data_IF_833741624302
#
_entry.id   IF_833741624302
#
_cell.length_a   1.000
_cell.length_b   1.000
_cell.length_c   1.000
_cell.angle_alpha   90.00
_cell.angle_beta   90.00
_cell.angle_gamma   90.00
#
_symmetry.space_group_name_H-M   'P 1'
#
loop_
_entity.id
_entity.type
_entity.pdbx_description
1 polymer ?
#
# COMPACT_ATOMS: atom_id res chain seq x y z
N UNK A 1 14.82 52.23 -19.39
CA UNK A 1 15.27 51.56 -17.84
C UNK A 1 14.52 50.43 -16.91
N UNK A 2 12.86 50.07 -17.49
CA UNK A 2 12.43 48.89 -16.76
C UNK A 2 11.89 47.49 -16.99
N UNK A 3 12.47 47.25 -18.08
CA UNK A 3 12.70 45.74 -18.63
C UNK A 3 13.29 44.63 -17.73
N UNK A 4 14.19 45.22 -17.17
CA UNK A 4 14.80 43.99 -16.42
C UNK A 4 14.88 43.69 -15.36
N UNK A 5 13.62 44.15 -14.64
CA UNK A 5 13.17 43.37 -13.38
C UNK A 5 12.48 42.78 -13.43
N UNK A 6 11.34 42.45 -14.55
CA UNK A 6 10.33 41.58 -14.36
C UNK A 6 10.82 39.91 -14.54
N UNK A 7 12.34 39.83 -15.38
CA UNK A 7 12.38 38.35 -15.49
C UNK A 7 12.90 37.63 -14.57
N UNK A 8 13.31 38.50 -13.27
CA UNK A 8 14.17 37.91 -12.13
C UNK A 8 13.14 37.62 -10.88
N UNK A 9 11.94 37.49 -10.94
CA UNK A 9 10.39 37.03 -10.14
C UNK A 9 10.01 35.98 -10.70
N UNK A 10 10.57 35.64 -12.17
CA UNK A 10 9.43 34.37 -12.72
C UNK A 10 10.34 33.16 -12.27
N UNK A 11 11.49 33.63 -12.38
CA UNK A 11 12.44 32.28 -12.43
C UNK A 11 12.67 32.11 -10.35
N UNK A 12 12.26 32.75 -9.66
CA UNK A 12 12.14 32.34 -7.71
C UNK A 12 10.92 31.47 -7.69
N UNK A 13 10.11 31.74 -8.48
CA UNK A 13 8.61 30.56 -8.05
C UNK A 13 9.38 29.49 -8.62
N UNK A 14 9.85 29.15 -9.60
CA UNK A 14 10.03 27.87 -10.03
C UNK A 14 10.92 27.04 -8.94
N UNK A 15 12.11 27.61 -8.40
CA UNK A 15 12.63 27.00 -7.72
C UNK A 15 12.45 26.27 -6.49
N UNK A 16 11.20 26.92 -5.69
CA UNK A 16 10.94 26.14 -4.47
C UNK A 16 9.48 25.30 -4.80
N UNK A 17 9.08 25.38 -5.60
CA UNK A 17 8.43 24.04 -6.07
C UNK A 17 8.96 22.89 -7.24
N UNK A 18 10.10 23.23 -7.25
CA UNK A 18 11.01 22.23 -7.92
C UNK A 18 12.47 22.00 -6.36
N UNK A 19 12.35 22.60 -4.96
CA UNK A 19 12.73 22.49 -4.29
C UNK A 19 11.83 21.37 -2.94
N UNK A 20 11.31 21.38 -3.56
CA UNK A 20 10.35 20.52 -2.51
C UNK A 20 10.02 18.82 -3.39
N UNK A 21 9.71 19.13 -4.25
CA UNK A 21 9.56 17.89 -4.97
C UNK A 21 10.99 17.22 -5.06
N UNK A 22 12.08 17.68 -4.91
CA UNK A 22 13.60 17.09 -4.76
C UNK A 22 13.43 16.36 -3.57
N UNK A 23 13.71 16.75 -2.76
CA UNK A 23 13.51 16.43 -1.08
C UNK A 23 12.55 15.48 -0.69
N UNK A 24 11.34 15.65 -1.58
CA UNK A 24 10.20 14.12 -1.70
C UNK A 24 10.87 13.36 -2.19
N UNK A 25 11.89 13.03 -2.92
CA UNK A 25 12.47 12.17 -3.99
C UNK A 25 13.57 11.50 -3.25
N UNK A 26 14.28 12.57 -2.96
CA UNK A 26 15.36 11.83 -2.23
C UNK A 26 14.90 11.14 -0.95
N UNK A 27 14.07 11.08 0.03
CA UNK A 27 13.63 10.54 1.35
C UNK A 27 12.55 9.21 0.60
N UNK A 28 12.44 8.93 -0.48
CA UNK A 28 12.11 7.85 -1.27
C UNK A 28 12.88 6.69 -0.84
N UNK A 29 12.99 5.67 -1.01
CA UNK A 29 13.91 4.27 -0.63
C UNK A 29 13.90 4.06 -2.20
N UNK A 30 15.46 2.84 -2.14
CA UNK A 30 15.58 2.93 -3.42
C UNK A 30 15.33 2.26 -5.01
N UNK A 31 14.05 1.44 -4.25
CA UNK A 31 13.22 0.58 -5.26
C UNK A 31 11.90 1.48 -5.46
N UNK A 32 11.43 2.71 -4.68
CA UNK A 32 10.45 3.78 -5.24
C UNK A 32 11.61 4.66 -6.49
N UNK A 33 11.93 4.84 -5.72
CA UNK A 33 13.28 5.88 -6.55
C UNK A 33 13.56 5.41 -7.52
N UNK A 34 14.05 4.41 -8.26
CA UNK A 34 14.09 3.45 -9.49
C UNK A 34 12.72 3.45 -10.27
N UNK A 35 11.84 3.48 -9.52
CA UNK A 35 10.04 3.56 -9.96
C UNK A 35 9.58 4.73 -10.66
N UNK A 36 10.12 5.86 -9.84
CA UNK A 36 9.66 7.31 -9.89
C UNK A 36 10.38 7.66 -11.42
N UNK A 37 11.62 7.12 -11.23
CA UNK A 37 12.80 7.46 -12.51
C UNK A 37 12.14 6.95 -13.98
N UNK A 38 11.67 5.37 -13.60
CA UNK A 38 11.10 4.91 -15.11
C UNK A 38 9.30 5.31 -15.04
N UNK A 39 8.72 5.86 -14.55
CA UNK A 39 7.75 6.82 -14.75
C UNK A 39 7.48 7.85 -14.25
N UNK A 40 8.57 9.09 -14.47
CA UNK A 40 8.31 10.23 -14.56
C UNK A 40 6.68 11.27 -14.25
N UNK A 41 6.11 11.08 -15.03
CA UNK A 41 4.77 11.47 -15.86
C UNK A 41 3.32 10.72 -15.18
N UNK A 42 4.02 9.96 -14.51
CA UNK A 42 2.78 9.20 -13.40
C UNK A 42 3.21 9.03 -11.80
N UNK A 43 3.77 9.49 -11.53
CA UNK A 43 4.57 9.64 -10.16
C UNK A 43 3.87 10.75 -9.06
N UNK A 44 3.47 11.76 -9.41
CA UNK A 44 2.88 13.06 -8.92
C UNK A 44 1.35 12.11 -8.39
N UNK A 45 0.60 11.83 -9.70
CA UNK A 45 -0.41 10.53 -9.54
C UNK A 45 -0.64 9.96 -8.56
N UNK A 46 0.52 8.92 -8.77
CA UNK A 46 0.80 8.12 -7.32
C UNK A 46 0.73 8.14 -6.26
N UNK A 47 1.46 9.14 -6.27
CA UNK A 47 1.50 9.70 -4.64
C UNK A 47 0.27 10.91 -3.89
N UNK A 48 -0.55 11.18 -4.95
CA UNK A 48 -1.85 11.28 -4.75
C UNK A 48 -2.60 10.31 -4.50
N UNK A 49 -2.70 8.94 -4.83
CA UNK A 49 -3.64 7.55 -5.33
C UNK A 49 -2.61 7.04 -3.71
N UNK A 50 -1.53 6.99 -3.56
CA UNK A 50 -1.54 6.38 -2.56
C UNK A 50 -1.54 7.27 -1.05
N UNK A 51 -1.71 8.61 -1.20
CA UNK A 51 -2.25 9.25 0.07
C UNK A 51 -4.09 9.43 0.18
N UNK A 52 -4.76 9.14 -0.98
CA UNK A 52 -6.04 8.51 -0.70
C UNK A 52 -6.11 7.23 -0.42
N UNK A 53 -5.25 6.26 -1.02
CA UNK A 53 -5.50 4.79 -0.13
C UNK A 53 -5.58 4.68 1.44
N UNK A 54 -4.26 5.35 1.63
CA UNK A 54 -4.39 5.26 3.57
C UNK A 54 -5.53 6.26 4.20
N UNK A 55 -6.50 7.49 3.09
CA UNK A 55 -6.94 7.81 4.17
C UNK A 55 -8.60 7.01 4.07
N UNK A 56 -8.97 6.59 3.08
CA UNK A 56 -9.53 5.64 3.13
C UNK A 56 -9.51 4.29 3.59
N UNK A 57 -8.47 3.79 3.75
CA UNK A 57 -8.22 2.83 4.79
C UNK A 57 -8.43 3.44 6.49
N UNK A 58 -7.98 3.88 6.28
CA UNK A 58 -8.21 4.91 7.99
C UNK A 58 -9.73 5.27 8.23
N UNK A 59 -10.54 5.65 7.35
CA UNK A 59 -11.58 5.47 7.56
C UNK A 59 -12.67 4.67 7.78
N UNK A 60 -12.20 3.43 6.78
CA UNK A 60 -12.47 2.11 7.29
C UNK A 60 -12.83 1.41 8.40
N UNK A 61 -11.13 1.14 8.85
CA UNK A 61 -10.79 1.29 9.97
C UNK A 61 -11.32 1.79 11.10
N UNK A 62 -12.21 2.74 11.20
CA UNK A 62 -13.11 3.00 11.99
C UNK A 62 -14.67 3.14 11.88
N UNK A 63 -14.70 2.33 11.34
CA UNK A 63 -16.36 1.53 10.50
C UNK A 63 -16.31 0.23 11.64
N UNK A 64 -17.57 -0.31 11.30
CA UNK A 64 -17.72 -1.69 11.42
C UNK A 64 -17.92 -2.34 10.13
N UNK A 65 -17.52 -1.98 8.92
CA UNK A 65 -17.58 -2.81 7.86
C UNK A 65 -16.25 -3.79 8.16
N UNK A 66 -15.10 -3.46 8.19
CA UNK A 66 -13.96 -4.65 8.55
C UNK A 66 -13.63 -4.81 10.21
N UNK A 67 -12.94 -6.03 10.05
CA UNK A 67 -11.72 -6.22 11.48
C UNK A 67 -11.43 -4.76 12.09
N UNK A 68 -11.38 -3.65 11.30
CA UNK A 68 -10.70 -2.47 12.19
C UNK A 68 -9.22 -3.06 12.51
N UNK A 69 -8.35 -4.07 11.78
CA UNK A 69 -6.79 -4.34 11.51
C UNK A 69 -6.13 -4.20 10.69
N UNK A 70 -5.41 -3.45 10.77
CA UNK A 70 -4.31 -2.39 10.05
C UNK A 70 -3.27 -2.97 9.21
N UNK A 71 -3.02 -4.17 10.15
CA UNK A 71 -1.94 -4.86 9.86
C UNK A 71 -1.87 -6.61 9.83
N UNK A 72 -2.08 -6.77 8.83
CA UNK A 72 -2.02 -8.30 8.14
C UNK A 72 -3.87 -8.98 7.99
N UNK A 73 -5.04 -7.77 8.90
CA UNK A 73 -6.03 -7.99 8.60
C UNK A 73 -6.81 -7.49 7.56
N UNK A 74 -8.00 -7.46 7.76
CA UNK A 74 -9.06 -7.11 6.60
C UNK A 74 -8.88 -5.59 6.14
N UNK A 75 -8.67 -4.95 6.58
CA UNK A 75 -8.43 -3.40 6.50
C UNK A 75 -6.90 -2.84 5.83
N UNK A 76 -6.08 -3.87 5.87
CA UNK A 76 -4.83 -4.08 5.49
C UNK A 76 -4.89 -4.39 4.07
N UNK A 77 -5.64 -5.80 3.62
CA UNK A 77 -6.07 -6.16 2.30
C UNK A 77 -7.04 -5.60 1.81
N UNK A 78 -7.71 -4.48 2.43
CA UNK A 78 -8.54 -3.69 1.74
C UNK A 78 -7.55 -2.55 0.97
N UNK A 79 -6.83 -1.81 2.38
CA UNK A 79 -5.69 -0.77 2.01
C UNK A 79 -4.88 -1.09 0.31
N UNK A 80 -4.85 -2.50 0.29
CA UNK A 80 -3.88 -2.69 -0.93
C UNK A 80 -4.46 -2.79 -2.36
N UNK A 81 -5.47 -3.51 -1.98
CA UNK A 81 -6.76 -3.50 -3.28
C UNK A 81 -6.90 -2.38 -3.29
N UNK A 82 -7.73 -1.71 -2.85
CA UNK A 82 -8.07 -0.75 -3.07
C UNK A 82 -7.04 0.48 -3.84
N UNK A 83 -5.81 0.67 -3.13
CA UNK A 83 -4.85 1.13 -4.06
C UNK A 83 -4.52 0.86 -5.35
N UNK A 84 -4.12 -0.57 -5.56
CA UNK A 84 -3.99 -1.02 -6.98
C UNK A 84 -4.86 -0.78 -8.09
N UNK A 85 -6.35 -1.17 -7.84
CA UNK A 85 -7.70 -0.70 -8.05
C UNK A 85 -7.48 0.53 -8.58
N UNK A 86 -7.23 2.08 -8.13
CA UNK A 86 -7.46 2.95 -8.07
C UNK A 86 -5.96 3.61 -9.03
N UNK A 87 -4.47 2.82 -8.51
CA UNK A 87 -3.55 3.17 -9.36
C UNK A 87 -3.44 2.81 -10.90
N UNK A 88 -4.17 1.50 -11.44
CA UNK A 88 -5.02 0.82 -12.19
C UNK A 88 -5.64 1.94 -13.02
N UNK A 89 -6.58 2.20 -12.62
CA UNK A 89 -7.50 3.21 -13.24
C UNK A 89 -6.98 4.24 -13.27
N UNK A 90 -6.02 4.94 -13.17
CA UNK A 90 -5.58 6.41 -13.82
C UNK A 90 -4.11 6.13 -14.17
N UNK A 91 -3.36 5.20 -13.74
CA UNK A 91 -1.73 5.08 -14.60
C UNK A 91 -1.90 3.74 -15.34
N UNK A 92 -2.39 2.79 -15.20
CA UNK A 92 -2.68 1.55 -15.65
C UNK A 92 -1.62 0.24 -15.16
N UNK A 93 -2.03 -1.02 -15.27
CA UNK A 93 -2.35 -2.19 -14.75
C UNK A 93 -0.35 -2.03 -14.82
N UNK A 94 0.58 -1.82 -15.20
CA UNK A 94 1.87 -2.16 -15.63
C UNK A 94 2.58 -1.09 -14.35
N UNK A 95 2.41 -0.10 -14.21
CA UNK A 95 2.99 1.25 -13.46
C UNK A 95 2.13 1.11 -11.98
N UNK A 96 1.27 0.12 -12.25
CA UNK A 96 0.53 0.09 -10.87
C UNK A 96 1.24 -1.06 -10.08
N UNK A 97 1.42 -2.51 -10.85
CA UNK A 97 2.35 -3.55 -10.90
C UNK A 97 3.48 -3.03 -10.56
N UNK A 98 3.75 -2.52 -10.94
CA UNK A 98 5.51 -2.19 -10.81
C UNK A 98 5.60 -1.46 -9.73
N UNK A 99 4.95 -0.40 -9.35
CA UNK A 99 5.30 0.29 -8.38
C UNK A 99 4.61 -0.55 -6.74
N UNK A 100 3.19 -1.46 -6.86
CA UNK A 100 3.10 -2.60 -5.76
C UNK A 100 4.82 -3.22 -5.50
N UNK A 101 5.15 -4.09 -6.52
CA UNK A 101 6.49 -5.00 -6.48
C UNK A 101 7.33 -3.65 -5.82
N UNK A 102 7.76 -2.28 -5.68
CA UNK A 102 8.90 -1.76 -5.08
C UNK A 102 8.37 -1.10 -4.09
N UNK A 103 7.23 -1.18 -4.00
CA UNK A 103 6.91 -1.11 -2.56
C UNK A 103 6.99 -2.80 -1.15
N UNK A 104 6.93 -3.76 -1.91
CA UNK A 104 7.31 -4.51 -0.73
C UNK A 104 8.75 -5.07 -1.08
N UNK A 105 9.60 -4.32 -2.35
CA UNK A 105 11.17 -4.52 -2.05
C UNK A 105 11.42 -3.62 -1.33
N UNK A 106 10.74 -1.94 -0.84
CA UNK A 106 10.97 -1.32 0.03
C UNK A 106 10.66 -2.06 1.53
N UNK A 107 9.74 -3.03 2.25
CA UNK A 107 9.30 -3.79 2.88
C UNK A 107 10.60 -4.98 3.09
N UNK A 108 10.93 -5.40 2.55
CA UNK A 108 12.18 -6.23 2.56
C UNK A 108 13.43 -5.32 3.17
N UNK A 109 13.81 -4.54 2.76
CA UNK A 109 14.71 -3.14 2.60
C UNK A 109 14.45 -2.64 4.57
N UNK A 110 13.30 -2.10 4.94
CA UNK A 110 12.27 -1.88 5.84
C UNK A 110 13.26 -2.98 6.85
N UNK A 111 12.82 -4.55 6.74
CA UNK A 111 13.54 -5.89 7.74
C UNK A 111 14.33 -5.80 8.02
N UNK A 112 15.49 -5.88 6.84
CA UNK A 112 16.82 -5.77 7.05
C UNK A 112 16.73 -4.58 8.26
N UNK A 113 16.60 -3.32 7.82
CA UNK A 113 16.82 -2.30 9.06
C UNK A 113 16.35 -2.76 10.07
N UNK A 114 15.60 -3.87 10.80
CA UNK A 114 14.74 -3.97 11.64
C UNK A 114 14.19 -2.64 12.07
N UNK A 115 13.04 -1.94 11.26
CA UNK A 115 12.45 -1.04 11.46
C UNK A 115 11.14 -1.30 11.09
N UNK A 116 10.33 -0.58 11.29
CA UNK A 116 9.10 -0.77 11.64
C UNK A 116 8.11 -0.08 10.08
N UNK A 117 6.75 -0.76 9.72
CA UNK A 117 6.02 -0.66 8.94
C UNK A 117 4.53 -0.69 9.44
N UNK A 118 3.95 0.06 9.52
CA UNK A 118 2.55 0.14 10.41
C UNK A 118 2.73 -0.43 11.96
N UNK A 119 3.88 0.05 12.32
CA UNK A 119 3.99 -0.77 13.80
C UNK A 119 4.06 -2.15 13.98
N UNK A 120 4.43 -2.72 12.85
CA UNK A 120 5.36 -3.97 13.19
C UNK A 120 6.09 -4.12 12.05
N UNK A 121 7.31 -5.19 12.23
CA UNK A 121 8.50 -5.42 11.44
C UNK A 121 8.04 -6.31 10.06
N UNK A 122 8.22 -6.03 9.08
CA UNK A 122 7.09 -6.47 7.87
C UNK A 122 7.86 -8.00 7.90
N UNK A 123 7.74 -9.09 7.07
CA UNK A 123 8.39 -9.97 6.77
C UNK A 123 7.55 -10.95 5.56
N UNK A 124 7.64 -11.93 5.39
CA UNK A 124 7.50 -12.95 4.20
C UNK A 124 6.39 -12.87 3.78
N UNK A 125 5.53 -13.12 4.96
CA UNK A 125 3.76 -13.19 5.04
C UNK A 125 3.00 -12.30 4.76
N UNK A 126 3.62 -11.62 5.44
CA UNK A 126 3.04 -9.70 5.13
C UNK A 126 3.17 -9.90 3.18
N UNK A 127 4.18 -9.87 3.39
CA UNK A 127 4.73 -9.45 1.68
C UNK A 127 3.84 -10.35 0.35
N UNK A 128 3.52 -11.59 1.11
CA UNK A 128 2.96 -12.49 -0.02
C UNK A 128 1.30 -12.20 0.43
N UNK A 129 0.64 -11.35 1.39
CA UNK A 129 -0.95 -11.17 1.26
C UNK A 129 -0.75 -9.79 0.19
N UNK A 130 -0.03 -9.13 0.91
CA UNK A 130 -0.22 -7.60 0.44
C UNK A 130 0.35 -7.85 -1.65
N UNK A 131 1.46 -8.96 -1.81
CA UNK A 131 1.03 -8.70 -3.40
C UNK A 131 0.07 -9.84 -3.93
N UNK A 132 -0.82 -10.69 -3.27
CA UNK A 132 -1.85 -11.01 -3.55
C UNK A 132 -2.88 -10.17 -3.99
N UNK A 133 -3.06 -9.49 -2.69
CA UNK A 133 -4.14 -8.02 -2.65
C UNK A 133 -3.75 -7.48 -3.36
N UNK A 134 -3.09 -6.75 -3.90
CA UNK A 134 -2.27 -5.92 -4.76
C UNK A 134 -2.90 -6.95 -6.18
N UNK A 135 -2.42 -7.56 -6.77
CA UNK A 135 -3.60 -8.43 -7.91
C UNK A 135 -4.85 -8.73 -7.75
N UNK A 136 -5.84 -8.79 -6.72
CA UNK A 136 -6.84 -8.87 -7.01
C UNK A 136 -7.35 -7.48 -7.23
N UNK A 137 -6.88 -6.31 -6.22
CA UNK A 137 -6.92 -5.00 -6.58
C UNK A 137 -7.01 -4.46 -8.56
N UNK A 138 -5.97 -5.31 -8.81
CA UNK A 138 -6.17 -4.84 -10.19
C UNK A 138 -7.11 -5.28 -11.14
N UNK A 139 -7.68 -6.47 -10.61
CA UNK A 139 -8.95 -6.63 -11.10
C UNK A 139 -10.31 -6.00 -11.16
N UNK A 140 -10.54 -4.99 -10.21
CA UNK A 140 -11.57 -4.59 -9.81
C UNK A 140 -11.87 -3.38 -10.57
N UNK A 141 -10.92 -2.78 -12.16
CA UNK A 141 -10.92 -1.50 -12.55
C UNK A 141 -10.44 -1.76 -14.01
N UNK A 142 -10.41 -0.61 -14.83
CA UNK A 142 -9.21 -0.71 -16.26
C UNK A 142 -8.62 0.38 -16.38
N UNK A 143 -7.49 0.74 -16.70
CA UNK A 143 -7.15 2.41 -17.41
C UNK A 143 -8.35 2.74 -18.04
N UNK A 144 -8.85 4.40 -17.46
CA UNK A 144 -9.60 4.90 -17.98
C UNK A 144 -11.43 4.80 -17.57
N UNK A 145 -11.36 3.64 -16.32
CA UNK A 145 -12.48 3.15 -16.38
C UNK A 145 -12.88 4.57 -15.19
N UNK A 146 -14.44 4.61 -15.76
CA UNK A 146 -14.83 6.11 -14.63
C UNK A 146 -16.06 4.95 -13.02
N UNK A 147 -15.41 4.20 -12.83
CA UNK A 147 -16.12 3.58 -11.76
C UNK A 147 -15.65 4.51 -10.59
N UNK A 148 -16.52 4.83 -9.98
CA UNK A 148 -16.60 5.81 -8.57
C UNK A 148 -16.01 5.20 -7.50
N UNK A 149 -14.99 6.81 -6.75
CA UNK A 149 -14.59 6.05 -5.23
C UNK A 149 -15.34 4.83 -4.65
N UNK A 150 -16.51 5.46 -3.94
CA UNK A 150 -17.38 4.94 -3.38
C UNK A 150 -18.00 3.51 -4.18
N UNK A 151 -17.88 2.99 -5.33
CA UNK A 151 -18.61 1.96 -5.67
C UNK A 151 -17.24 0.74 -5.26
N UNK A 152 -16.15 1.60 -5.94
CA UNK A 152 -14.78 0.71 -5.84
C UNK A 152 -14.91 0.06 -4.45
N UNK A 153 -14.75 1.09 -3.12
CA UNK A 153 -15.18 0.77 -1.80
C UNK A 153 -15.49 -0.88 -1.59
N UNK A 154 -17.10 0.04 -1.63
CA UNK A 154 -17.99 -1.44 -1.34
C UNK A 154 -17.51 -2.58 -2.86
N UNK A 155 -17.26 -2.52 -3.91
CA UNK A 155 -16.95 -3.89 -4.40
C UNK A 155 -16.00 -4.78 -3.58
N UNK A 156 -14.62 -3.57 -3.03
CA UNK A 156 -13.85 -4.74 -2.28
C UNK A 156 -14.20 -5.16 -1.30
N UNK A 157 -15.09 -4.49 -0.88
CA UNK A 157 -15.76 -4.73 0.95
C UNK A 157 -16.85 -6.24 0.44
N UNK A 158 -17.16 -5.82 -0.33
CA UNK A 158 -18.23 -7.08 -1.05
C UNK A 158 -17.14 -8.28 -1.08
N UNK A 159 -16.04 -8.35 -1.81
CA UNK A 159 -14.87 -9.17 -2.36
C UNK A 159 -14.19 -9.57 -1.18
N UNK A 160 -14.05 -8.94 -0.25
CA UNK A 160 -13.63 -9.26 1.55
C UNK A 160 -14.29 -10.25 1.82
N UNK A 161 -15.57 -9.99 2.40
CA UNK A 161 -16.91 -10.89 2.56
C UNK A 161 -17.34 -12.31 2.35
N UNK A 162 -16.54 -12.16 0.38
CA UNK A 162 -16.50 -13.26 -0.42
C UNK A 162 -15.67 -14.30 -0.02
N UNK A 163 -14.65 -14.01 0.42
CA UNK A 163 -13.43 -14.66 0.35
C UNK A 163 -12.16 -14.43 -0.55
N UNK A 164 -12.21 -13.31 -1.47
CA UNK A 164 -11.21 -13.24 -2.62
C UNK A 164 -10.29 -12.65 -2.03
N UNK A 165 -10.23 -12.43 -1.10
CA UNK A 165 -8.35 -11.63 0.00
C UNK A 165 -8.01 -12.56 0.47
N UNK A 166 -6.86 -12.29 0.90
CA UNK A 166 -5.98 -12.87 2.08
C UNK A 166 -6.06 -11.98 2.97
N UNK A 167 -6.07 -12.21 4.26
CA UNK A 167 -5.55 -12.11 5.40
C UNK A 167 -4.64 -13.03 6.47
N UNK A 168 -3.86 -12.41 7.21
CA UNK A 168 -3.38 -13.24 8.45
C UNK A 168 -3.78 -13.74 9.37
N UNK A 169 -3.80 -15.12 9.16
CA UNK A 169 -5.00 -15.73 10.68
C UNK A 169 -4.34 -15.26 12.31
N UNK A 170 -5.34 -14.77 13.40
CA UNK A 170 -4.85 -14.26 14.40
C UNK A 170 -6.00 -15.00 14.90
N UNK A 171 -5.65 -14.96 16.57
CA UNK A 171 -6.67 -15.36 17.61
C UNK A 171 -7.50 -13.85 17.78
N UNK A 172 -8.66 -14.35 18.56
CA UNK A 172 -9.55 -13.48 19.10
C UNK A 172 -8.50 -11.57 19.84
N UNK A 173 -7.49 -12.29 20.35
CA UNK A 173 -6.94 -11.15 21.23
C UNK A 173 -6.01 -10.42 20.07
N UNK A 174 -5.73 -11.35 18.99
CA UNK A 174 -4.75 -10.63 17.77
C UNK A 174 -3.62 -11.22 17.63
N UNK A 175 -3.58 -12.17 18.57
CA UNK A 175 -1.84 -13.17 18.58
C UNK A 175 -2.36 -13.80 17.23
N UNK A 176 -0.97 -13.81 16.20
CA UNK A 176 -0.80 -14.39 15.52
C UNK A 176 -0.76 -16.15 15.20
N UNK A 177 -1.16 -16.70 14.28
CA UNK A 177 -1.59 -18.43 14.67
C UNK A 177 -0.55 -18.72 13.38
N UNK A 178 -0.38 -20.39 13.59
CA UNK A 178 0.12 -21.40 12.89
C UNK A 178 -1.14 -21.73 11.71
N UNK A 179 -1.20 -22.37 10.11
CA UNK A 179 -2.21 -22.76 9.65
C UNK A 179 -2.92 -24.06 10.65
N UNK A 180 -2.52 -24.69 11.50
CA UNK A 180 -2.77 -25.39 12.58
C UNK A 180 -3.68 -25.12 13.41
N UNK A 181 -3.35 -23.91 13.38
CA UNK A 181 -4.18 -23.01 15.10
C UNK A 181 -3.24 -22.42 16.37
N UNK A 182 -2.09 -23.07 15.82
CA UNK A 182 -1.09 -22.97 17.51
C UNK A 182 -0.65 -21.14 17.59
N UNK A 183 -0.78 -21.08 18.87
CA UNK A 183 -0.20 -19.52 18.78
C UNK A 183 0.73 -19.04 18.65
N UNK A 184 1.72 -18.38 18.01
CA UNK A 184 3.18 -17.67 17.73
C UNK A 184 3.63 -16.95 18.78
N UNK A 185 4.69 -17.43 19.04
CA UNK A 185 5.13 -16.04 20.33
C UNK A 185 5.91 -15.10 19.69
N UNK A 186 5.62 -13.63 20.10
CA UNK A 186 6.38 -12.74 19.44
C UNK A 186 7.63 -12.50 19.21
N UNK A 187 8.34 -13.07 20.13
CA UNK A 187 10.04 -13.80 20.72
C UNK A 187 10.29 -14.92 19.27
N UNK A 188 8.86 -15.64 18.95
CA UNK A 188 9.97 -16.42 17.82
C UNK A 188 9.33 -16.06 16.35
N UNK A 189 9.33 -14.58 16.24
CA UNK A 189 9.13 -13.93 15.24
C UNK A 189 9.73 -12.75 14.97
N UNK A 190 10.49 -12.43 15.92
CA UNK A 190 11.77 -11.21 16.19
C UNK A 190 13.14 -11.72 15.26
N UNK A 191 13.18 -11.40 14.32
CA UNK A 191 14.29 -10.93 13.56
C UNK A 191 14.25 -12.06 12.33
N UNK A 192 12.79 -12.67 11.77
CA UNK A 192 12.55 -13.82 11.10
C UNK A 192 12.08 -12.91 9.81
N UNK A 193 12.71 -13.12 8.80
CA UNK A 193 11.65 -12.49 7.74
C UNK A 193 10.66 -13.50 7.03
N UNK A 194 11.26 -15.27 7.22
CA UNK A 194 10.24 -16.40 7.26
C UNK A 194 9.80 -16.75 8.49
N UNK A 195 8.81 -17.27 8.40
CA UNK A 195 7.89 -17.53 9.62
C UNK A 195 6.34 -18.13 9.08
N UNK A 196 6.03 -18.59 10.63
CA UNK A 196 5.30 -19.89 10.64
C UNK A 196 3.50 -18.96 10.59
N UNK A 197 3.38 -17.91 10.35
CA UNK A 197 1.86 -17.28 10.50
C UNK A 197 1.45 -17.84 9.09
N UNK A 198 0.05 -17.98 9.64
CA UNK A 198 -0.74 -18.93 8.09
C UNK A 198 -1.36 -17.69 7.44
N UNK A 199 -1.84 -17.77 6.08
CA UNK A 199 -2.22 -17.20 5.43
C UNK A 199 -3.24 -17.72 4.60
N UNK A 200 -4.65 -17.34 5.07
CA UNK A 200 -5.61 -17.74 4.74
C UNK A 200 -6.70 -16.39 4.14
N UNK A 201 -7.75 -16.96 3.19
CA UNK A 201 -8.95 -16.60 2.84
C UNK A 201 -9.66 -15.15 3.78
N UNK A 202 -9.89 -14.36 3.32
CA UNK A 202 -11.02 -13.47 4.19
C UNK A 202 -12.18 -13.84 4.89
N UNK A 203 -12.81 -14.96 4.66
CA UNK A 203 -13.82 -15.91 4.77
C UNK A 203 -13.48 -16.95 5.52
N UNK A 204 -12.40 -16.73 5.76
CA UNK A 204 -11.91 -17.71 6.79
C UNK A 204 -10.36 -17.60 7.73
N UNK A 205 -10.80 -16.97 8.14
CA UNK A 205 -10.07 -15.96 9.21
C UNK A 205 -10.38 -16.51 10.93
N UNK A 206 -11.53 -17.46 11.22
CA UNK A 206 -11.85 -17.54 12.36
C UNK A 206 -11.37 -18.96 12.28
#
# INVERSE_FOLDING_TARGET
MFKKILFLFIFTSTSLFSQSSWEKFRKLSFPKKMWVLSHPFKAKKALLISKEATKVADSIKKSPLLDGDPSGGEVDAFRHAFWMARLRQKIGENAARSLGRAHEKENYQTFKKRKLEDGVVPDQISSCMDLFNNDVGLTFTKKGSVTPKQGLIYQIINAMHQGRLKVIKKDKQGKFLTCKGDVISDESLLGKWENKKCLVFSNKKS
#
